data_IF_494968664551
#
_entry.id   IF_494968664551
#
_cell.length_a   1.000
_cell.length_b   1.000
_cell.length_c   1.000
_cell.angle_alpha   90.00
_cell.angle_beta   90.00
_cell.angle_gamma   90.00
#
_symmetry.space_group_name_H-M   'P 1'
#
loop_
_entity.id
_entity.type
_entity.pdbx_description
1 polymer ?
#
# COMPACT_ATOMS: atom_id res chain seq x y z
N UNK A 1 -5.15 -22.57 -11.85
CA UNK A 1 -3.58 -22.23 -10.99
C UNK A 1 -3.92 -20.20 -10.69
N UNK A 2 -3.71 -19.81 -9.34
CA UNK A 2 -3.67 -18.37 -9.46
C UNK A 2 -2.19 -17.42 -10.09
N UNK A 3 -2.44 -16.58 -11.15
CA UNK A 3 -1.12 -15.83 -11.67
C UNK A 3 -1.17 -14.93 -11.15
N UNK A 4 0.00 -14.16 -10.64
CA UNK A 4 0.32 -12.76 -11.03
C UNK A 4 -0.12 -11.75 -11.73
N UNK A 5 -0.95 -11.08 -11.61
CA UNK A 5 -1.48 -9.67 -13.15
C UNK A 5 -0.41 -8.45 -12.41
N UNK A 6 0.27 -7.96 -11.66
CA UNK A 6 1.48 -7.55 -10.99
C UNK A 6 1.84 -7.10 -9.81
N UNK A 7 3.53 -6.69 -10.19
CA UNK A 7 4.24 -6.57 -9.11
C UNK A 7 4.72 -5.35 -9.36
N UNK A 8 4.33 -4.20 -8.14
CA UNK A 8 4.63 -2.92 -8.13
C UNK A 8 5.91 -2.93 -6.87
N UNK A 9 6.73 -2.14 -7.04
CA UNK A 9 7.66 -1.51 -5.73
C UNK A 9 7.52 0.08 -5.90
N UNK A 10 6.36 0.70 -4.83
CA UNK A 10 6.59 1.85 -4.56
C UNK A 10 7.71 2.31 -3.58
N UNK A 11 8.12 3.54 -4.00
CA UNK A 11 8.87 4.30 -2.00
C UNK A 11 7.94 5.17 -1.59
N UNK A 12 7.93 4.94 -0.34
CA UNK A 12 7.49 6.13 0.95
C UNK A 12 8.30 7.12 0.99
N UNK A 13 8.13 8.13 0.55
CA UNK A 13 9.22 9.24 0.77
C UNK A 13 9.00 9.18 2.58
N UNK A 14 10.30 9.77 2.87
CA UNK A 14 10.78 9.60 4.28
C UNK A 14 9.55 10.91 4.72
N UNK A 15 10.04 11.88 4.00
CA UNK A 15 8.66 13.30 4.79
C UNK A 15 7.49 12.68 5.09
N UNK A 16 6.84 11.63 4.69
CA UNK A 16 5.40 11.39 5.20
C UNK A 16 5.08 11.05 6.20
N UNK A 17 6.41 9.74 6.87
CA UNK A 17 6.40 9.54 8.02
C UNK A 17 7.29 10.20 8.56
N UNK A 18 6.71 10.84 9.90
CA UNK A 18 6.78 11.71 10.76
C UNK A 18 7.58 10.89 12.20
N UNK A 19 8.91 10.67 12.21
CA UNK A 19 9.98 10.13 13.31
C UNK A 19 9.72 8.12 13.00
N UNK A 20 10.54 8.16 11.77
CA UNK A 20 10.19 6.79 11.40
C UNK A 20 11.02 5.90 12.72
N UNK A 21 10.68 5.28 12.91
CA UNK A 21 11.29 4.14 14.27
C UNK A 21 11.81 2.85 13.46
N UNK A 22 12.45 2.04 13.80
CA UNK A 22 12.75 0.50 13.26
C UNK A 22 11.65 -0.06 13.05
N UNK A 23 10.51 -0.20 13.73
CA UNK A 23 9.27 -0.66 13.90
C UNK A 23 8.60 -0.55 12.66
N UNK A 24 8.83 0.93 12.31
CA UNK A 24 8.05 1.48 10.92
C UNK A 24 8.97 0.56 9.20
N UNK A 25 10.09 0.72 8.99
CA UNK A 25 11.01 0.25 7.84
C UNK A 25 9.91 -1.49 7.42
N UNK A 26 9.55 -2.21 8.90
CA UNK A 26 8.98 -3.68 8.43
C UNK A 26 7.79 -3.72 8.91
N UNK A 27 6.44 -2.41 9.11
CA UNK A 27 5.41 -2.95 9.83
C UNK A 27 4.54 -3.58 9.11
N UNK A 28 4.31 -4.83 10.06
CA UNK A 28 3.29 -5.77 10.15
C UNK A 28 2.10 -5.42 10.19
N UNK A 29 1.90 -4.03 10.10
CA UNK A 29 0.56 -3.15 10.62
C UNK A 29 -0.36 -2.88 9.27
N UNK A 30 0.18 -3.16 8.36
CA UNK A 30 -0.52 -2.55 6.80
C UNK A 30 -1.57 -3.43 6.00
N UNK A 31 -2.69 -2.70 5.92
CA UNK A 31 -3.54 -2.88 4.61
C UNK A 31 -3.44 -2.33 3.45
N UNK A 32 -4.31 -3.42 2.55
CA UNK A 32 -4.41 -2.48 1.18
C UNK A 32 -5.73 -2.94 0.27
N UNK A 33 -6.15 -1.82 0.30
CA UNK A 33 -7.75 -2.03 -0.50
C UNK A 33 -6.86 -1.70 -2.61
N UNK A 34 -7.48 -2.09 -3.55
CA UNK A 34 -7.33 -1.68 -4.73
C UNK A 34 -8.78 -1.40 -5.34
N UNK A 35 -8.57 -0.53 -5.77
CA UNK A 35 -9.45 0.23 -6.41
C UNK A 35 -10.78 -1.18 -7.17
N UNK A 36 -12.04 -0.32 -7.69
CA UNK A 36 -12.75 -1.53 -8.61
C UNK A 36 -12.26 -1.65 -9.61
N UNK A 37 -11.89 -0.84 -10.52
CA UNK A 37 -10.92 -0.69 -11.90
C UNK A 37 -9.80 -1.40 -11.77
N UNK A 38 -9.04 -1.95 -10.94
CA UNK A 38 -7.36 -1.99 -10.46
C UNK A 38 -6.63 -1.82 -10.99
N UNK A 39 -6.54 0.00 -11.02
CA UNK A 39 -5.72 0.79 -11.85
C UNK A 39 -5.01 1.61 -10.78
N UNK A 40 -5.34 1.52 -9.20
CA UNK A 40 -4.82 1.88 -8.72
C UNK A 40 -4.74 1.29 -6.89
N UNK A 41 -3.66 1.34 -5.85
CA UNK A 41 -4.18 0.54 -4.81
C UNK A 41 -4.19 1.01 -3.87
N UNK A 42 -4.99 1.81 -2.43
CA UNK A 42 -4.22 2.51 -1.56
C UNK A 42 -4.32 1.40 -0.36
N UNK A 43 -2.61 2.19 0.32
CA UNK A 43 -1.96 1.33 1.68
C UNK A 43 -2.36 2.02 2.47
N UNK A 44 -2.24 1.83 3.58
CA UNK A 44 -2.76 1.77 5.18
C UNK A 44 -1.50 1.26 5.86
N UNK A 45 -0.83 2.23 6.37
CA UNK A 45 0.70 2.34 7.27
C UNK A 45 0.63 2.69 8.53
N UNK A 46 0.51 1.64 9.54
CA UNK A 46 0.08 2.34 11.00
C UNK A 46 1.50 2.27 11.28
N UNK A 47 2.14 3.48 11.75
CA UNK A 47 3.30 3.91 12.30
C UNK A 47 2.98 4.88 13.52
N UNK A 48 4.23 4.23 14.50
CA UNK A 48 3.38 4.53 16.06
C UNK A 48 2.96 4.77 16.17
N UNK A 49 2.07 6.11 16.80
CA UNK A 49 0.71 6.36 17.28
C UNK A 49 -0.46 6.83 15.66
N UNK A 50 0.49 6.87 14.49
CA UNK A 50 -0.25 7.24 13.41
C UNK A 50 -0.81 6.37 12.12
N UNK A 51 -1.60 6.12 11.07
CA UNK A 51 -1.65 5.84 10.08
C UNK A 51 -1.97 6.69 9.17
N UNK A 52 -1.01 6.35 8.33
CA UNK A 52 -0.76 6.75 6.67
C UNK A 52 -1.42 6.53 5.55
N UNK A 53 -2.19 6.86 4.84
CA UNK A 53 -2.78 6.46 3.55
C UNK A 53 -1.61 6.90 2.03
N UNK A 54 -1.73 5.82 1.38
CA UNK A 54 -0.66 6.06 0.49
C UNK A 54 -1.18 5.59 -1.09
N UNK A 55 -1.56 6.04 -2.10
CA UNK A 55 -2.14 5.90 -3.06
C UNK A 55 -1.04 5.28 -4.07
N UNK A 56 -1.38 4.13 -4.87
CA UNK A 56 -0.04 4.02 -5.62
C UNK A 56 -1.09 3.10 -7.57
N UNK A 57 -0.46 3.67 -8.37
CA UNK A 57 -0.36 3.82 -9.43
C UNK A 57 -0.09 2.21 -9.54
N UNK A 58 -1.64 1.39 -10.40
CA UNK A 58 -1.19 0.03 -10.98
C UNK A 58 -1.31 -0.02 -12.47
N UNK A 59 -1.69 1.01 -13.27
CA UNK A 59 -1.61 1.14 -14.27
C UNK A 59 -1.01 0.03 -15.48
N UNK A 60 0.50 0.02 -15.47
CA UNK A 60 0.88 -0.62 -16.39
C UNK A 60 0.57 -2.44 -15.97
N UNK A 61 0.01 -2.90 -16.15
CA UNK A 61 -0.86 -4.24 -15.73
C UNK A 61 0.47 -5.53 -16.05
N UNK A 62 1.62 -5.47 -16.68
CA UNK A 62 2.59 -6.38 -17.29
C UNK A 62 3.69 -6.55 -16.14
N UNK A 63 3.49 -7.86 -15.51
CA UNK A 63 4.45 -8.89 -15.03
C UNK A 63 5.35 -8.82 -15.91
N UNK A 64 6.61 -8.46 -15.45
CA UNK A 64 7.88 -8.77 -15.82
C UNK A 64 8.52 -10.06 -15.16
N UNK A 65 9.32 -10.52 -15.91
CA UNK A 65 9.64 -12.07 -15.81
C UNK A 65 11.23 -12.43 -16.37
N UNK A 66 12.17 -12.34 -15.08
CA UNK A 66 13.39 -12.75 -15.16
C UNK A 66 13.58 -14.24 -15.21
N UNK A 67 14.76 -14.53 -15.20
CA UNK A 67 15.12 -15.81 -15.56
C UNK A 67 14.39 -17.00 -14.21
N UNK A 68 14.30 -17.79 -15.18
CA UNK A 68 13.39 -18.83 -14.06
C UNK A 68 12.36 -18.89 -13.37
N UNK A 69 11.43 -17.52 -14.22
CA UNK A 69 10.18 -17.22 -14.51
C UNK A 69 10.11 -15.73 -13.05
N UNK A 70 11.35 -15.89 -12.70
CA UNK A 70 11.45 -14.55 -11.41
C UNK A 70 10.26 -13.66 -11.52
N UNK A 71 9.68 -12.60 -10.91
CA UNK A 71 8.86 -11.76 -10.93
C UNK A 71 9.70 -10.72 -10.33
N UNK A 72 9.99 -9.33 -11.42
CA UNK A 72 10.90 -8.53 -11.52
C UNK A 72 9.55 -7.16 -11.01
N UNK A 73 9.33 -6.70 -10.03
CA UNK A 73 9.01 -5.55 -9.62
C UNK A 73 8.95 -4.06 -10.68
N UNK A 74 7.97 -3.19 -11.50
CA UNK A 74 8.07 -2.28 -11.51
C UNK A 74 8.51 -1.10 -10.80
N UNK A 75 9.25 -0.45 -10.44
CA UNK A 75 9.06 0.83 -10.40
C UNK A 75 7.24 1.17 -10.17
N UNK A 76 6.84 2.04 -8.64
CA UNK A 76 5.55 2.70 -9.34
C UNK A 76 5.61 3.76 -8.14
N UNK A 77 4.95 5.06 -8.67
CA UNK A 77 4.72 6.30 -8.39
C UNK A 77 3.77 6.41 -7.46
N UNK A 78 4.09 6.96 -6.61
CA UNK A 78 2.90 7.46 -4.51
C UNK A 78 1.91 8.68 -6.03
N UNK A 79 0.87 8.02 -6.55
CA UNK A 79 0.29 9.61 -6.67
C UNK A 79 -0.31 10.39 -5.61
N UNK A 80 -1.07 10.11 -4.28
CA UNK A 80 -1.14 11.10 -3.41
C UNK A 80 -0.99 10.09 -1.91
N UNK A 81 -0.82 10.62 -0.75
CA UNK A 81 -0.58 10.10 0.18
C UNK A 81 -1.17 11.26 1.55
N UNK A 82 -1.95 10.61 2.53
CA UNK A 82 -2.44 11.58 3.93
C UNK A 82 -2.48 11.03 5.01
N UNK A 83 -2.19 11.79 6.02
CA UNK A 83 -2.42 11.28 7.69
C UNK A 83 -3.85 10.72 7.99
N UNK A 84 -4.39 9.73 8.11
CA UNK A 84 -5.38 8.55 8.72
C UNK A 84 -5.56 9.53 10.10
N UNK A 85 -6.86 10.08 10.18
CA UNK A 85 -7.41 10.32 11.99
C UNK A 85 -7.33 9.23 12.75
N UNK A 86 -7.18 7.98 12.95
CA UNK A 86 -7.36 6.91 13.45
C UNK A 86 -6.83 6.24 14.24
N UNK A 87 -6.89 5.84 14.95
CA UNK A 87 -5.93 4.38 16.42
C UNK A 87 -5.33 3.80 15.44
N UNK A 88 -3.82 3.33 15.49
CA UNK A 88 -3.16 2.25 15.01
C UNK A 88 -3.18 1.34 15.45
N UNK A 89 -4.27 0.49 16.46
CA UNK A 89 -4.72 -0.75 16.40
C UNK A 89 -4.89 -1.45 15.53
N UNK A 90 -4.41 -2.87 15.74
CA UNK A 90 -4.42 -4.00 14.59
C UNK A 90 -6.08 -4.15 13.57
N UNK A 91 -7.14 -3.91 14.67
CA UNK A 91 -8.39 -4.23 14.22
C UNK A 91 -8.51 -2.91 13.22
N UNK A 92 -8.76 -1.86 13.74
CA UNK A 92 -8.61 -0.12 13.18
C UNK A 92 -8.24 -0.35 11.95
N UNK A 93 -6.76 -0.08 11.32
CA UNK A 93 -6.07 -0.28 9.77
C UNK A 93 -7.17 -1.55 8.90
N UNK A 94 -7.62 -2.77 9.05
CA UNK A 94 -8.30 -3.38 8.48
C UNK A 94 -9.62 -2.91 8.77
N UNK A 95 -10.50 -2.05 9.42
CA UNK A 95 -11.81 -1.67 9.09
C UNK A 95 -11.54 -0.41 8.87
N UNK A 96 -10.96 0.47 8.19
CA UNK A 96 -10.65 1.28 7.74
C UNK A 96 -10.69 0.99 5.82
N UNK A 97 -10.09 0.08 5.87
CA UNK A 97 -9.74 -0.46 4.57
C UNK A 97 -11.90 -1.08 4.34
N UNK A 98 -12.26 -1.71 4.84
CA UNK A 98 -13.76 -1.55 5.23
C UNK A 98 -14.62 -0.63 4.76
N UNK A 99 -14.55 0.30 5.61
CA UNK A 99 -15.15 1.13 5.88
C UNK A 99 -15.10 2.61 4.54
N UNK A 100 -13.70 2.38 3.88
CA UNK A 100 -13.42 3.40 2.59
C UNK A 100 -14.35 2.84 1.71
N UNK A 101 -14.09 1.05 1.53
CA UNK A 101 -14.77 0.73 0.37
C UNK A 101 -16.15 0.35 0.57
N UNK A 102 -16.95 0.68 1.78
CA UNK A 102 -18.56 0.78 1.32
C UNK A 102 -19.04 2.14 1.05
N UNK A 103 -18.53 3.36 0.86
CA UNK A 103 -18.97 4.62 0.58
C UNK A 103 -18.86 4.73 -0.78
N UNK A 104 -18.36 3.70 -1.85
CA UNK A 104 -18.74 4.10 -2.98
C UNK A 104 -19.89 3.67 -3.91
#
# INVERSE_FOLDING_TARGET
>A
MLEAKSLRKAVVAPSLLENPSAANLQSTRLALHVDGGGSSCRVYIASGCSIYSVQISMEDSLVNKGKESLLIPVSAQVMDSSLVNRCPHRSEIQSIVLAETESE
#
